data_IF_465409360669
#
_entry.id   IF_465409360669
#
_cell.length_a   1.000
_cell.length_b   1.000
_cell.length_c   1.000
_cell.angle_alpha   90.00
_cell.angle_beta   90.00
_cell.angle_gamma   90.00
#
_symmetry.space_group_name_H-M   'P 1'
#
loop_
_entity.id
_entity.type
_entity.pdbx_description
1 polymer ?
#
# COMPACT_ATOMS: atom_id res chain seq x y z
N UNK A 1 7.70 6.43 1.01
CA UNK A 1 8.38 6.99 0.02
C UNK A 1 7.77 8.45 0.15
N UNK A 2 8.31 9.54 -0.28
CA UNK A 2 7.71 10.56 -0.82
C UNK A 2 8.31 11.54 -2.56
N UNK A 3 7.84 12.18 -2.87
CA UNK A 3 8.21 12.90 -3.93
C UNK A 3 9.93 13.31 -3.98
N UNK A 4 10.50 12.98 -4.66
CA UNK A 4 12.12 12.83 -5.11
C UNK A 4 12.94 12.22 -4.20
N UNK A 5 12.21 11.14 -3.93
CA UNK A 5 12.91 9.67 -3.26
C UNK A 5 13.42 8.88 -4.42
N UNK A 6 14.86 8.80 -4.44
CA UNK A 6 15.35 7.87 -5.57
C UNK A 6 14.88 6.50 -5.28
N UNK A 7 14.21 5.95 -6.55
CA UNK A 7 14.36 4.17 -6.22
C UNK A 7 14.92 3.84 -7.21
N UNK A 8 16.19 2.88 -6.87
CA UNK A 8 16.67 1.86 -7.80
C UNK A 8 16.29 0.91 -8.00
N UNK A 9 16.16 0.49 -9.71
CA UNK A 9 15.79 -0.43 -10.04
C UNK A 9 17.01 -1.59 -10.82
N UNK A 10 17.39 -2.40 -10.16
CA UNK A 10 18.39 -3.38 -10.95
C UNK A 10 17.66 -4.34 -11.80
N UNK A 11 17.69 -4.38 -12.84
CA UNK A 11 16.87 -5.58 -13.19
C UNK A 11 18.09 -6.65 -13.48
N UNK A 12 19.13 -6.32 -14.00
CA UNK A 12 19.57 -7.72 -13.78
C UNK A 12 19.85 -8.84 -12.34
N UNK A 13 19.62 -7.94 -11.52
CA UNK A 13 19.42 -8.56 -9.95
C UNK A 13 18.11 -8.65 -9.31
N UNK A 14 17.47 -8.10 -10.09
CA UNK A 14 16.03 -8.15 -9.74
C UNK A 14 15.35 -7.54 -8.68
N UNK A 15 16.31 -6.30 -8.42
CA UNK A 15 15.64 -5.76 -7.43
C UNK A 15 15.13 -4.44 -7.25
N UNK A 16 14.57 -4.14 -6.74
CA UNK A 16 13.91 -2.62 -6.06
C UNK A 16 13.92 -2.29 -4.55
N UNK A 17 14.95 -1.02 -4.87
CA UNK A 17 15.37 -0.71 -3.60
C UNK A 17 15.27 0.94 -3.18
N UNK A 18 14.32 1.41 -2.29
CA UNK A 18 14.24 2.82 -2.06
C UNK A 18 15.64 3.41 -1.20
N UNK A 19 16.14 4.26 -1.76
CA UNK A 19 17.65 4.67 -1.76
C UNK A 19 17.07 5.63 -0.16
N UNK A 20 16.56 5.61 0.98
CA UNK A 20 16.05 6.44 2.39
C UNK A 20 16.85 5.45 3.19
N UNK A 21 17.28 5.99 3.92
CA UNK A 21 17.99 6.00 4.85
C UNK A 21 16.33 5.59 6.55
N UNK A 22 17.11 4.58 7.27
CA UNK A 22 16.28 3.94 7.70
C UNK A 22 15.15 4.58 9.14
N UNK A 23 16.51 5.67 9.40
CA UNK A 23 15.67 6.75 10.12
C UNK A 23 14.78 7.56 9.47
N UNK A 24 14.73 7.80 8.68
CA UNK A 24 14.31 8.69 7.44
C UNK A 24 12.82 7.84 7.93
N UNK A 25 13.36 6.69 7.09
CA UNK A 25 12.05 5.84 7.11
C UNK A 25 11.18 5.59 8.34
N UNK A 26 11.59 5.79 9.38
CA UNK A 26 10.94 5.23 10.75
C UNK A 26 10.39 6.86 10.72
N UNK A 27 10.99 7.45 10.80
CA UNK A 27 10.24 9.24 10.89
C UNK A 27 9.17 9.45 10.23
N UNK A 28 9.13 9.22 9.12
CA UNK A 28 7.77 9.04 8.25
C UNK A 28 6.81 8.12 8.75
N UNK A 29 7.22 6.87 9.44
CA UNK A 29 6.51 6.22 9.68
C UNK A 29 5.83 6.26 10.85
N UNK A 30 6.39 6.96 11.83
CA UNK A 30 5.91 7.41 13.17
C UNK A 30 4.71 9.17 13.11
N UNK A 31 5.38 10.24 12.02
CA UNK A 31 4.66 10.85 10.98
C UNK A 31 2.97 10.25 10.88
N UNK A 32 3.35 9.27 10.24
CA UNK A 32 1.89 8.70 9.29
C UNK A 32 1.33 7.78 10.92
N UNK A 33 1.91 7.36 11.41
CA UNK A 33 1.29 6.51 12.94
C UNK A 33 0.08 7.81 13.94
N UNK A 34 1.15 9.19 13.47
CA UNK A 34 0.32 10.01 14.23
C UNK A 34 -0.78 10.89 13.35
N UNK A 35 -1.18 10.30 12.50
CA UNK A 35 -2.85 10.96 11.64
C UNK A 35 -3.34 9.94 12.16
N UNK A 36 -3.56 8.96 13.04
CA UNK A 36 -4.65 7.98 13.86
C UNK A 36 -5.60 7.16 12.70
N UNK A 37 -6.64 7.50 12.56
CA UNK A 37 -7.23 7.46 11.38
C UNK A 37 -7.84 7.75 10.07
N UNK A 38 -6.74 8.37 10.11
CA UNK A 38 -6.45 9.29 8.49
C UNK A 38 -4.66 8.57 8.28
N UNK A 39 -4.14 7.91 9.23
CA UNK A 39 -2.88 6.86 8.78
C UNK A 39 -3.19 6.39 7.62
N UNK A 40 -1.87 5.91 6.63
CA UNK A 40 -2.10 5.51 5.10
C UNK A 40 -3.43 5.22 4.48
N UNK A 41 -4.17 6.51 4.69
CA UNK A 41 -5.03 6.92 3.49
C UNK A 41 -5.11 7.80 2.49
N UNK A 42 -5.52 8.43 1.75
CA UNK A 42 -5.00 9.47 0.19
C UNK A 42 -5.17 10.84 1.09
N UNK A 43 -4.55 11.68 1.03
CA UNK A 43 -4.81 13.20 1.68
C UNK A 43 -5.87 13.83 0.67
N UNK A 44 -5.84 13.92 -0.28
CA UNK A 44 -7.28 15.04 -1.38
C UNK A 44 -7.83 13.90 -2.33
N UNK A 45 -8.18 12.54 -2.45
CA UNK A 45 -8.53 12.09 -2.96
C UNK A 45 -10.12 11.99 -3.25
N UNK A 46 -10.79 12.67 -4.39
CA UNK A 46 -12.41 12.53 -4.55
C UNK A 46 -12.71 11.41 -5.55
N UNK A 47 -12.67 10.41 -5.22
CA UNK A 47 -13.48 9.31 -6.12
C UNK A 47 -14.72 8.34 -5.34
N UNK A 48 -15.47 8.41 -6.33
CA UNK A 48 -16.61 7.58 -6.26
C UNK A 48 -16.38 5.64 -6.20
N UNK A 49 -16.33 5.42 -5.22
CA UNK A 49 -16.06 3.72 -5.05
C UNK A 49 -17.73 3.33 -5.26
N UNK A 50 -17.81 2.08 -5.90
CA UNK A 50 -18.63 1.56 -6.01
C UNK A 50 -19.52 0.41 -5.05
N UNK A 51 -20.00 -0.17 -4.84
CA UNK A 51 -20.34 -1.12 -3.58
C UNK A 51 -19.55 -2.48 -4.28
N UNK A 52 -19.34 -2.82 -5.58
CA UNK A 52 -18.88 -4.09 -6.50
C UNK A 52 -17.42 -4.01 -6.04
N UNK A 53 -16.76 -2.45 -6.40
CA UNK A 53 -15.45 -2.07 -6.16
C UNK A 53 -14.98 -2.20 -4.27
N UNK A 54 -15.90 -1.61 -3.13
CA UNK A 54 -15.82 -1.98 -1.92
C UNK A 54 -15.84 -3.71 -1.65
N UNK A 55 -16.84 -4.23 -2.12
CA UNK A 55 -16.90 -5.93 -1.99
C UNK A 55 -15.35 -6.55 -3.06
N UNK A 56 -15.43 -6.30 -3.62
CA UNK A 56 -13.79 -7.16 -4.31
C UNK A 56 -12.66 -6.74 -3.73
N UNK A 57 -12.37 -5.02 -3.31
CA UNK A 57 -11.48 -5.08 -1.88
C UNK A 57 -11.30 -5.80 -1.10
N UNK A 58 -12.45 -6.10 0.04
CA UNK A 58 -12.55 -7.00 1.18
C UNK A 58 -12.01 -8.53 0.61
N UNK A 59 -11.99 -9.00 -0.56
CA UNK A 59 -12.56 -10.32 -0.71
C UNK A 59 -10.79 -10.04 -1.93
N UNK A 60 -10.10 -9.66 -1.81
CA UNK A 60 -9.23 -9.77 -2.76
C UNK A 60 -7.74 -9.97 -2.02
N UNK A 61 -7.41 -10.92 -3.00
CA UNK A 61 -5.92 -11.66 -2.22
C UNK A 61 -4.50 -10.71 -2.75
N UNK A 62 -3.58 -10.44 -2.28
CA UNK A 62 -2.17 -9.83 -2.75
C UNK A 62 -1.75 -10.12 -4.24
N UNK A 63 -1.37 -9.20 -4.83
CA UNK A 63 -0.84 -9.65 -6.41
C UNK A 63 0.45 -10.50 -6.44
N UNK A 64 1.22 -10.73 -5.31
CA UNK A 64 1.70 -11.43 -5.57
C UNK A 64 1.26 -13.28 -5.33
N UNK A 65 0.21 -13.79 -4.89
CA UNK A 65 -0.81 -14.63 -4.70
C UNK A 65 -2.04 -14.73 -5.88
N UNK A 66 -1.62 -13.59 -6.58
CA UNK A 66 -2.80 -13.43 -8.14
C UNK A 66 -3.66 -12.88 -8.33
N UNK A 67 -4.26 -12.51 -6.67
CA UNK A 67 -5.14 -11.37 -6.78
C UNK A 67 -6.36 -11.90 -6.76
N UNK A 68 -6.49 -13.18 -6.13
CA UNK A 68 -8.24 -14.13 -6.24
C UNK A 68 -8.72 -13.83 -5.40
N UNK A 69 -9.78 -13.99 -5.14
CA UNK A 69 -10.90 -13.37 -4.05
C UNK A 69 -11.30 -15.01 -2.96
N UNK A 70 -10.79 -14.35 -1.68
CA UNK A 70 -10.75 -15.45 -0.49
C UNK A 70 -12.28 -15.26 -0.30
N UNK A 71 -12.67 -16.56 -0.25
CA UNK A 71 -13.77 -16.85 -0.48
C UNK A 71 -14.11 -17.49 1.42
N UNK A 72 -13.12 -17.61 1.96
CA UNK A 72 -13.59 -17.83 3.46
C UNK A 72 -13.82 -17.24 4.06
N UNK A 73 -13.58 -14.72 3.58
CA UNK A 73 -14.10 -14.11 3.96
C UNK A 73 -15.50 -14.19 4.12
N UNK A 74 -16.26 -14.52 3.38
CA UNK A 74 -17.50 -14.54 3.35
C UNK A 74 -18.19 -15.50 4.38
N UNK A 75 -17.73 -15.95 5.02
CA UNK A 75 -18.61 -16.95 6.65
C UNK A 75 -18.42 -18.04 6.07
N UNK A 76 -17.95 -18.80 5.42
CA UNK A 76 -17.44 -20.50 5.03
C UNK A 76 -18.69 -21.12 4.66
#
# INVERSE_FOLDING_TARGET
MEEGDIVDINIPNREINLRVDEKTLAARREAQLARGDKAWTPKDRQRQVSFALRAYASLATSADKGAVRDKSKLGG
#
